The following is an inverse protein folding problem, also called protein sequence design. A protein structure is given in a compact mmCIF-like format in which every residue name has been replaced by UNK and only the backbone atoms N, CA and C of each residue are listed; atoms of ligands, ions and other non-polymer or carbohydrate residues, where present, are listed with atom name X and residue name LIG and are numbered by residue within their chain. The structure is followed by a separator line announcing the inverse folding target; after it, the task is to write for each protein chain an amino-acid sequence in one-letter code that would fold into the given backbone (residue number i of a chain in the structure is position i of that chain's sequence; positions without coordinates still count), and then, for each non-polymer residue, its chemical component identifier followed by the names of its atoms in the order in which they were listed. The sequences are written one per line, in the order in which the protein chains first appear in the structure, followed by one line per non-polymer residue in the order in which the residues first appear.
data_IF_334306605456
#
_entry.id   IF_334306605456
#
_cell.length_a   1.000
_cell.length_b   1.000
_cell.length_c   1.000
_cell.angle_alpha   90.00
_cell.angle_beta   90.00
_cell.angle_gamma   90.00
#
_symmetry.space_group_name_H-M   'P 1'
#
loop_
_entity.id
_entity.type
_entity.pdbx_description
1 polymer ?
#
# COMPACT_ATOMS: atom_id res chain seq x y z
N UNK A 1 -2.14 -29.39 -2.61
CA UNK A 1 -2.39 -29.37 -1.38
C UNK A 1 -3.12 -29.27 -0.04
N UNK A 2 -2.85 -27.65 -0.52
CA UNK A 2 -3.22 -27.04 0.73
C UNK A 2 -3.87 -27.32 1.92
N UNK A 3 -2.86 -28.56 2.64
CA UNK A 3 -3.24 -28.74 3.97
C UNK A 3 -2.61 -27.78 4.72
N UNK A 4 -3.60 -27.31 5.10
CA UNK A 4 -3.59 -26.30 6.56
C UNK A 4 -3.32 -27.00 7.90
N UNK A 5 -2.36 -26.47 8.40
CA UNK A 5 -2.68 -26.96 10.15
C UNK A 5 -3.28 -26.69 10.51
N UNK A 6 -3.67 -27.24 11.79
CA UNK A 6 -5.25 -26.46 12.50
C UNK A 6 -4.35 -25.08 13.43
N UNK A 7 -5.00 -24.26 13.45
CA UNK A 7 -4.31 -23.41 13.71
C UNK A 7 -3.57 -22.23 13.46
N UNK A 8 -3.11 -22.08 11.94
CA UNK A 8 -2.36 -21.64 10.41
C UNK A 8 -3.24 -21.23 9.45
N UNK A 9 -3.23 -19.81 10.06
CA UNK A 9 -3.80 -19.22 8.63
C UNK A 9 -2.98 -19.33 7.19
N UNK A 10 -4.26 -19.79 6.13
CA UNK A 10 -3.49 -20.20 4.84
C UNK A 10 -3.75 -18.51 3.99
N UNK A 11 -2.80 -17.42 4.26
CA UNK A 11 -2.98 -16.50 3.86
C UNK A 11 -2.22 -16.20 2.26
N UNK A 12 -3.58 -15.66 1.54
CA UNK A 12 -3.13 -15.92 0.55
C UNK A 12 -3.83 -14.14 -0.69
N UNK A 13 -3.00 -13.40 -1.19
CA UNK A 13 -3.40 -12.47 -1.84
C UNK A 13 -3.40 -13.01 -3.63
N UNK A 14 -4.66 -12.59 -4.32
CA UNK A 14 -4.73 -12.99 -5.71
C UNK A 14 -4.42 -11.76 -6.58
N UNK A 15 -3.67 -12.73 -7.69
CA UNK A 15 -2.71 -11.29 -8.23
C UNK A 15 -3.66 -10.06 -9.19
N UNK A 16 -5.09 -10.58 -9.29
CA UNK A 16 -5.85 -9.60 -9.81
C UNK A 16 -6.57 -8.66 -8.49
N UNK A 17 -7.15 -8.92 -7.34
CA UNK A 17 -6.89 -8.63 -5.67
C UNK A 17 -5.78 -7.55 -5.69
N UNK A 18 -4.26 -7.91 -5.45
CA UNK A 18 -3.57 -6.95 -5.76
C UNK A 18 -2.85 -5.92 -6.52
N UNK A 19 -3.30 -6.09 -8.13
CA UNK A 19 -2.62 -5.04 -9.20
C UNK A 19 -4.23 -4.04 -8.78
N UNK A 20 -5.00 -4.56 -8.98
CA UNK A 20 -6.45 -3.31 -8.73
C UNK A 20 -6.11 -2.38 -7.46
N UNK A 21 -5.52 -3.19 -6.36
CA UNK A 21 -5.79 -2.58 -4.89
C UNK A 21 -4.49 -1.45 -5.18
N UNK A 22 -3.27 -1.53 -6.03
CA UNK A 22 -2.28 -0.65 -6.70
C UNK A 22 -2.93 -0.19 -7.42
N UNK A 23 -3.50 -0.02 -8.25
CA UNK A 23 -4.28 0.23 -9.35
C UNK A 23 -4.91 1.91 -8.37
N UNK A 24 -5.93 1.13 -7.83
CA UNK A 24 -6.82 2.23 -7.08
C UNK A 24 -5.91 2.77 -6.10
N UNK A 25 -4.77 2.66 -5.52
CA UNK A 25 -3.84 3.58 -5.12
C UNK A 25 -3.07 4.61 -5.72
N UNK A 26 -2.67 4.09 -6.96
CA UNK A 26 -1.90 5.36 -7.68
C UNK A 26 -2.64 6.04 -8.44
N UNK A 27 -3.78 5.35 -8.62
CA UNK A 27 -5.32 6.78 -9.05
C UNK A 27 -5.45 7.56 -8.05
N UNK A 28 -5.59 7.49 -6.93
CA UNK A 28 -5.83 8.61 -5.69
C UNK A 28 -4.36 9.26 -5.45
N UNK A 29 -3.44 8.53 -5.49
CA UNK A 29 -2.01 9.45 -5.34
C UNK A 29 -2.02 10.48 -6.29
N UNK A 30 -1.92 9.88 -7.45
CA UNK A 30 -1.83 10.65 -8.82
C UNK A 30 -3.26 11.50 -9.16
N UNK A 31 -4.49 11.65 -8.71
CA UNK A 31 -5.53 12.22 -9.27
C UNK A 31 -5.35 12.89 -10.32
N UNK A 32 -5.46 11.65 -11.58
CA UNK A 32 -5.31 11.87 -12.53
C UNK A 32 -4.63 13.38 -13.17
N UNK A 33 -3.86 13.56 -12.93
CA UNK A 33 -3.00 14.74 -12.76
C UNK A 33 -2.00 14.44 -14.61
N UNK A 34 -2.08 15.14 -15.36
CA UNK A 34 -0.90 15.53 -16.50
C UNK A 34 0.37 14.71 -16.23
N UNK A 35 1.01 13.97 -17.04
CA UNK A 35 1.91 13.59 -16.92
C UNK A 35 2.40 12.62 -15.62
N UNK A 36 1.57 12.05 -15.03
CA UNK A 36 1.16 10.89 -14.05
C UNK A 36 2.34 9.50 -14.43
N UNK A 37 2.03 9.03 -15.69
CA UNK A 37 2.90 8.24 -16.03
C UNK A 37 4.25 8.47 -16.05
N UNK A 38 4.49 9.40 -16.41
CA UNK A 38 5.85 9.75 -16.91
C UNK A 38 6.45 10.35 -14.73
N UNK A 39 5.56 10.47 -13.93
CA UNK A 39 6.00 10.70 -12.45
C UNK A 39 6.16 9.12 -12.39
N UNK A 40 5.39 8.56 -12.35
CA UNK A 40 5.78 7.31 -12.10
C UNK A 40 7.18 6.47 -12.73
N UNK A 41 6.76 6.55 -14.12
CA UNK A 41 8.45 5.96 -14.46
C UNK A 41 9.48 6.25 -14.01
N UNK A 42 9.82 7.74 -13.77
CA UNK A 42 10.82 8.47 -12.61
C UNK A 42 11.17 7.77 -11.82
N UNK A 43 10.19 7.50 -10.97
CA UNK A 43 10.00 7.12 -9.40
C UNK A 43 10.93 5.70 -9.47
N UNK A 44 10.53 4.58 -10.80
CA UNK A 44 10.45 3.29 -11.01
C UNK A 44 11.67 2.56 -11.42
N UNK A 45 11.78 3.84 -12.87
CA UNK A 45 12.77 3.30 -14.31
C UNK A 45 12.18 2.89 -15.31
N UNK A 46 10.68 1.86 -14.56
CA UNK A 46 10.11 1.05 -15.56
C UNK A 46 9.29 1.68 -16.97
N UNK A 47 9.48 1.24 -17.82
CA UNK A 47 8.53 2.14 -19.51
C UNK A 47 6.97 2.05 -18.93
N UNK A 48 7.11 3.06 -19.81
CA UNK A 48 5.27 3.46 -20.03
C UNK A 48 4.39 2.69 -20.21
N UNK A 49 4.61 1.30 -20.96
CA UNK A 49 3.47 0.17 -21.18
C UNK A 49 3.62 -0.50 -19.29
N UNK A 50 4.50 -0.59 -18.96
CA UNK A 50 4.46 -1.23 -17.80
C UNK A 50 3.82 -0.20 -16.38
N UNK A 51 4.24 0.95 -16.56
CA UNK A 51 3.21 1.77 -15.45
C UNK A 51 1.83 1.81 -15.84
N UNK A 52 1.49 2.26 -17.11
CA UNK A 52 0.19 1.88 -17.89
C UNK A 52 -0.82 0.63 -17.57
N UNK A 53 0.30 -0.28 -17.66
CA UNK A 53 -0.91 -1.94 -16.93
C UNK A 53 -0.80 -1.63 -15.31
N UNK A 54 0.28 -0.91 -14.80
CA UNK A 54 0.18 -0.38 -12.97
C UNK A 54 -1.46 0.03 -12.83
N UNK A 55 -1.25 1.52 -13.41
CA UNK A 55 -2.42 2.25 -13.90
C UNK A 55 -3.77 1.34 -13.57
N UNK A 56 -3.63 0.90 -14.62
CA UNK A 56 -5.21 -0.29 -15.30
C UNK A 56 -5.48 -1.17 -14.49
N UNK A 57 -4.91 -1.52 -13.82
CA UNK A 57 -4.51 -2.89 -12.81
C UNK A 57 -5.22 -4.05 -13.24
N UNK A 58 -4.74 -4.08 -14.54
CA UNK A 58 -4.16 -5.44 -15.27
C UNK A 58 -3.15 -6.29 -14.93
N UNK A 59 -1.89 -5.33 -14.43
CA UNK A 59 -0.86 -5.94 -14.04
C UNK A 59 -0.35 -5.40 -12.74
N UNK A 60 0.34 -5.98 -11.69
CA UNK A 60 0.37 -5.07 -10.64
C UNK A 60 2.03 -4.88 -10.63
N UNK A 61 2.86 -4.16 -9.50
CA UNK A 61 4.35 -3.93 -9.81
C UNK A 61 5.08 -5.03 -8.78
N UNK A 62 6.14 -5.64 -9.34
CA UNK A 62 7.00 -6.37 -8.40
C UNK A 62 7.20 -6.22 -7.30
N UNK A 63 7.97 -6.80 -6.79
CA UNK A 63 8.65 -6.73 -4.84
C UNK A 63 9.46 -5.16 -5.13
N UNK A 64 10.33 -5.82 -6.28
CA UNK A 64 11.16 -4.39 -6.19
C UNK A 64 10.55 -2.34 -6.65
N UNK A 65 9.44 -3.35 -7.42
CA UNK A 65 8.81 -1.64 -7.87
C UNK A 65 7.96 -1.14 -6.90
N UNK A 66 7.49 -2.22 -5.96
CA UNK A 66 6.33 -1.57 -5.09
C UNK A 66 7.09 -0.82 -4.13
N UNK A 67 8.39 -1.23 -3.33
CA UNK A 67 8.48 -0.48 -2.61
C UNK A 67 9.29 0.72 -2.81
N UNK A 68 9.75 0.57 -4.26
CA UNK A 68 9.73 2.13 -4.69
C UNK A 68 8.76 2.83 -4.72
N UNK A 69 7.49 2.47 -5.38
CA UNK A 69 6.21 2.88 -5.37
C UNK A 69 5.98 3.22 -3.77
N UNK A 70 6.02 3.07 -2.81
CA UNK A 70 5.33 3.07 -1.39
C UNK A 70 6.12 3.93 -0.90
N UNK A 71 7.62 4.16 -1.31
CA UNK A 71 8.25 5.35 -0.80
C UNK A 71 8.11 6.22 -0.96
N UNK A 72 7.48 6.84 -2.49
CA UNK A 72 7.21 8.05 -2.76
C UNK A 72 5.81 8.11 -2.93
N UNK A 73 4.84 7.28 -2.81
CA UNK A 73 3.25 7.46 -2.08
C UNK A 73 2.39 6.49 -1.24
N UNK A 74 2.08 7.57 -0.42
CA UNK A 74 1.37 7.51 0.76
C UNK A 74 0.49 6.39 0.54
N UNK A 75 -0.20 6.61 -0.37
CA UNK A 75 -1.32 5.68 -1.27
C UNK A 75 -0.82 4.47 -1.34
N UNK A 76 0.33 4.18 -1.66
CA UNK A 76 0.73 2.77 -1.81
C UNK A 76 0.69 2.11 -0.68
N UNK A 77 1.21 2.78 0.38
CA UNK A 77 1.93 2.50 1.38
C UNK A 77 0.52 1.97 2.34
N UNK A 78 0.14 2.66 2.55
CA UNK A 78 -1.89 2.44 2.95
C UNK A 78 -2.07 1.14 2.35
N UNK A 79 -2.33 1.15 0.87
CA UNK A 79 -2.89 0.12 0.54
C UNK A 79 -2.20 -1.51 0.33
N UNK A 80 -0.43 -1.30 0.41
CA UNK A 80 0.12 -2.26 0.99
C UNK A 80 -0.22 -2.95 2.49
N UNK A 81 -0.05 -1.87 3.26
CA UNK A 81 -0.01 -2.29 4.86
C UNK A 81 -2.05 -3.23 4.93
N UNK A 82 -2.57 -2.41 4.23
CA UNK A 82 -3.88 -3.03 4.09
C UNK A 82 -3.72 -4.63 3.39
N UNK A 83 -3.21 -4.77 2.39
CA UNK A 83 -2.90 -5.59 1.73
C UNK A 83 -2.21 -7.13 2.75
N UNK A 84 -1.42 -6.75 3.35
CA UNK A 84 -0.44 -7.15 4.25
C UNK A 84 -0.99 -7.85 5.96
N UNK A 85 -2.19 -7.15 5.78
CA UNK A 85 -2.40 -6.75 6.97
C UNK A 85 -2.44 -8.06 8.17
N UNK A 86 -1.65 -8.19 8.83
CA UNK A 86 -1.45 -9.09 10.28
C UNK A 86 -1.95 -9.22 11.37
N UNK A 87 -2.70 -10.30 11.48
CA UNK A 87 -3.93 -10.10 12.68
C UNK A 87 -3.16 -10.50 13.62
N UNK A 88 -2.09 -10.53 14.29
CA UNK A 88 -1.28 -10.76 15.91
C UNK A 88 -0.54 -9.56 15.68
N UNK A 89 -0.81 -8.67 14.62
CA UNK A 89 -0.36 -7.17 14.80
C UNK A 89 -1.38 -6.47 15.42
N UNK A 90 -2.37 -6.81 14.78
CA UNK A 90 -3.81 -5.82 15.62
C UNK A 90 -4.41 -6.26 17.03
N UNK A 91 -3.89 -7.71 17.40
CA UNK A 91 -4.11 -7.71 18.53
C UNK A 91 -3.08 -7.69 19.49
N UNK A 92 -1.93 -7.21 18.95
CA UNK A 92 -0.94 -6.83 20.31
C UNK A 92 -0.98 -5.74 20.91
N UNK A 93 -1.28 -5.72 22.40
CA UNK A 93 -1.31 -4.38 23.05
C UNK A 93 -0.70 -3.44 23.09
N UNK A 94 1.06 -3.84 22.69
CA UNK A 94 2.08 -2.98 22.20
C UNK A 94 1.46 -1.52 21.15
N UNK A 95 0.70 -2.43 20.14
CA UNK A 95 0.46 -1.99 19.11
C UNK A 95 -0.66 -0.85 19.25
N UNK A 96 -1.59 -1.48 20.03
CA UNK A 96 -2.73 -0.77 20.28
C UNK A 96 -2.27 0.47 21.41
N UNK A 97 -1.11 0.60 21.63
CA UNK A 97 -0.91 1.76 22.95
C UNK A 97 -0.08 2.23 21.60
N UNK A 98 0.57 2.06 21.22
CA UNK A 98 1.60 2.99 20.23
C UNK A 98 0.62 3.67 19.39
N UNK A 99 -0.61 2.82 18.67
CA UNK A 99 -2.12 4.23 18.12
C UNK A 99 -2.69 5.50 18.87
N UNK A 100 -2.59 4.55 19.68
CA UNK A 100 -2.91 5.41 20.79
C UNK A 100 -2.38 7.04 21.32
N UNK A 101 -0.83 6.51 21.66
CA UNK A 101 -0.06 7.57 21.48
C UNK A 101 0.29 8.56 20.25
N UNK A 102 0.21 7.88 19.48
CA UNK A 102 0.57 8.80 18.25
C UNK A 102 -0.51 9.60 17.80
N UNK A 103 -2.10 9.01 18.04
CA UNK A 103 -3.31 9.75 17.61
C UNK A 103 -3.25 11.45 18.79
N UNK A 104 -3.05 10.73 20.04
CA UNK A 104 -3.01 11.98 21.30
C UNK A 104 -1.64 12.88 20.51
N UNK A 105 -1.00 12.47 20.25
CA UNK A 105 0.36 13.23 19.18
C UNK A 105 -0.35 14.31 18.24
N UNK A 106 -0.60 13.78 17.65
CA UNK A 106 -1.55 14.28 16.24
C UNK A 106 -2.96 15.35 16.51
N UNK A 107 -3.29 14.96 18.07
CA UNK A 107 -4.87 15.77 18.64
C UNK A 107 -3.71 17.23 18.92
N UNK A 108 -2.44 16.68 19.56
CA UNK A 108 -1.54 18.16 20.48
C UNK A 108 -1.21 18.87 19.46
N UNK A 109 -0.69 17.98 17.90
CA UNK A 109 -0.44 19.07 16.69
C UNK A 109 -1.52 19.69 16.43
N UNK A 110 -2.45 19.87 15.78
CA UNK A 110 -3.93 20.00 15.38
C UNK A 110 -3.80 21.55 16.34
N UNK A 111 -3.93 21.40 18.14
CA UNK A 111 -4.46 22.40 18.61
C UNK A 111 -3.31 23.28 18.12
N UNK A 112 -2.07 22.56 18.40
CA UNK A 112 -0.54 23.90 18.62
C UNK A 112 -0.52 24.10 16.94
N UNK A 113 -1.61 24.32 16.02
CA UNK A 113 -1.69 24.89 14.52
C UNK A 113 -2.77 26.03 14.63
N UNK A 114 -3.28 25.84 15.32
CA UNK A 114 -4.80 27.21 15.60
C UNK A 114 -3.57 27.95 16.22
#
# INVERSE_FOLDING_TARGET
MGKVFPGVDCFQVSKAGYALAIAAALKRELKEAPGAIKTVMGWTGANERTVKNWIAGTHGPSGEHLIVLAHHSHAVMVAFHQLAKHPESLSDPRIGLIRKKLSEALDVVDRSSL
#
